data_IF_492375634398
#
_entry.id   IF_492375634398
#
_cell.length_a   1.000
_cell.length_b   1.000
_cell.length_c   1.000
_cell.angle_alpha   90.00
_cell.angle_beta   90.00
_cell.angle_gamma   90.00
#
_symmetry.space_group_name_H-M   'P 1'
#
loop_
_entity.id
_entity.type
_entity.pdbx_description
1 polymer ?
#
# COMPACT_ATOMS: atom_id res chain seq x y z
N UNK A 1 -3.52 -38.04 -4.33
CA UNK A 1 -3.05 -36.75 -4.27
C UNK A 1 -3.62 -35.98 -5.14
N UNK A 2 -4.64 -34.72 -5.37
CA UNK A 2 -4.64 -34.22 -6.44
C UNK A 2 -3.71 -33.17 -7.06
N UNK A 3 -2.61 -33.54 -7.83
CA UNK A 3 -2.23 -32.50 -8.43
C UNK A 3 -3.17 -31.52 -9.26
N UNK A 4 -2.56 -30.33 -9.40
CA UNK A 4 -2.36 -29.53 -9.93
C UNK A 4 -1.71 -28.36 -10.70
N UNK A 5 -1.56 -27.71 -12.01
CA UNK A 5 -0.71 -27.42 -12.84
C UNK A 5 -1.00 -25.79 -12.79
N UNK A 6 -0.30 -24.90 -12.10
CA UNK A 6 -0.81 -23.20 -12.62
C UNK A 6 0.46 -22.73 -13.55
N UNK A 7 0.13 -21.86 -14.32
CA UNK A 7 0.94 -21.21 -14.83
C UNK A 7 1.13 -19.60 -14.33
N UNK A 8 2.36 -19.49 -13.81
CA UNK A 8 2.00 -18.44 -12.66
C UNK A 8 3.36 -17.35 -13.57
N UNK A 9 2.91 -15.59 -13.66
CA UNK A 9 4.08 -14.94 -14.31
C UNK A 9 4.81 -14.11 -12.93
N UNK A 10 6.09 -14.16 -13.35
CA UNK A 10 6.51 -13.18 -12.11
C UNK A 10 7.26 -12.16 -12.69
N UNK A 11 6.73 -10.92 -12.19
CA UNK A 11 7.34 -9.72 -13.00
C UNK A 11 8.65 -9.17 -11.96
N UNK A 12 9.41 -8.35 -12.91
CA UNK A 12 10.39 -8.21 -12.60
C UNK A 12 10.31 -6.81 -11.71
N UNK A 13 10.78 -6.92 -10.32
CA UNK A 13 10.79 -5.64 -9.50
C UNK A 13 10.67 -4.37 -9.96
N UNK A 14 12.34 -4.30 -11.02
CA UNK A 14 12.58 -3.13 -11.26
C UNK A 14 11.52 -2.60 -12.45
N UNK A 15 10.52 -3.30 -13.11
CA UNK A 15 9.62 -2.49 -14.39
C UNK A 15 8.29 -2.69 -13.66
N UNK A 16 8.59 -2.60 -12.96
CA UNK A 16 7.22 -2.52 -12.01
C UNK A 16 7.54 -1.01 -11.28
N UNK A 17 8.60 -0.89 -11.09
CA UNK A 17 9.29 0.71 -10.18
C UNK A 17 8.93 1.35 -11.54
N UNK A 18 9.47 1.07 -12.69
CA UNK A 18 9.67 1.75 -13.55
C UNK A 18 8.70 2.94 -14.21
N UNK A 19 7.51 1.87 -14.38
CA UNK A 19 6.29 1.75 -14.71
C UNK A 19 5.35 2.46 -13.92
N UNK A 20 5.62 2.38 -12.90
CA UNK A 20 5.26 2.91 -11.22
C UNK A 20 5.37 4.61 -11.40
N UNK A 21 6.38 4.79 -12.01
CA UNK A 21 7.38 6.28 -12.37
C UNK A 21 6.96 6.82 -13.42
N UNK A 22 6.03 6.17 -14.56
CA UNK A 22 5.94 6.79 -15.98
C UNK A 22 4.52 7.18 -15.60
N UNK A 23 3.52 5.96 -14.96
CA UNK A 23 1.83 6.48 -14.33
C UNK A 23 2.19 7.73 -13.11
N UNK A 24 2.66 7.59 -12.56
CA UNK A 24 3.36 9.37 -11.43
C UNK A 24 3.32 10.12 -13.06
N UNK A 25 4.71 10.34 -13.43
CA UNK A 25 4.53 11.54 -14.67
C UNK A 25 3.17 11.53 -15.61
N UNK A 26 3.03 10.70 -15.96
CA UNK A 26 1.56 10.88 -16.55
C UNK A 26 0.53 11.69 -16.02
N UNK A 27 0.33 11.19 -14.91
CA UNK A 27 -0.61 11.83 -13.64
C UNK A 27 -0.10 13.11 -13.71
N UNK A 28 0.87 13.34 -13.08
CA UNK A 28 1.72 14.81 -12.74
C UNK A 28 1.68 15.75 -14.05
N UNK A 29 1.32 15.28 -15.58
CA UNK A 29 1.38 15.75 -16.68
C UNK A 29 0.05 16.22 -17.27
N UNK A 30 -0.94 15.61 -16.69
CA UNK A 30 -2.21 15.91 -16.99
C UNK A 30 -3.24 16.16 -15.61
N UNK A 31 -2.31 16.54 -14.32
CA UNK A 31 -2.76 17.34 -13.31
C UNK A 31 -3.52 18.89 -13.33
N UNK A 32 -4.56 19.29 -12.86
CA UNK A 32 -5.00 20.32 -13.35
C UNK A 32 -4.45 21.44 -11.73
N UNK A 33 -3.31 21.42 -11.93
CA UNK A 33 -2.50 21.75 -10.29
C UNK A 33 -1.42 22.88 -10.65
N UNK A 34 -1.44 23.70 -10.41
CA UNK A 34 -0.11 24.75 -10.33
C UNK A 34 0.99 23.95 -9.43
N UNK A 35 1.84 23.90 -9.64
CA UNK A 35 2.65 23.95 -8.56
C UNK A 35 3.59 24.71 -8.20
N UNK A 36 3.50 24.97 -7.19
CA UNK A 36 3.80 26.36 -6.16
C UNK A 36 5.22 26.05 -5.88
N UNK A 37 5.95 25.05 -5.75
CA UNK A 37 7.59 24.77 -5.48
C UNK A 37 8.22 24.25 -6.07
N UNK A 38 9.67 24.01 -6.81
CA UNK A 38 10.07 23.40 -7.52
C UNK A 38 11.48 22.74 -7.12
N UNK A 39 11.74 23.33 -5.90
CA UNK A 39 12.81 22.56 -4.85
C UNK A 39 14.35 23.21 -5.27
N UNK A 40 15.08 22.90 -4.70
CA UNK A 40 16.46 22.98 -4.89
C UNK A 40 17.25 22.11 -5.80
N UNK A 41 18.37 22.66 -6.42
CA UNK A 41 19.05 21.81 -7.12
C UNK A 41 19.13 20.39 -6.42
N UNK A 42 20.34 20.49 -5.02
CA UNK A 42 20.85 19.49 -4.29
C UNK A 42 19.69 18.27 -3.96
N UNK A 43 18.10 18.95 -3.54
CA UNK A 43 17.00 18.33 -3.31
C UNK A 43 16.57 17.35 -4.59
N UNK A 44 16.70 17.96 -5.93
CA UNK A 44 16.85 17.49 -7.34
C UNK A 44 17.36 16.30 -7.41
N UNK A 45 18.59 16.90 -7.22
CA UNK A 45 20.05 15.42 -7.43
C UNK A 45 19.55 14.81 -6.43
N UNK A 46 19.44 14.93 -5.25
CA UNK A 46 19.73 13.46 -4.06
C UNK A 46 18.17 12.59 -4.30
N UNK A 47 17.48 13.19 -5.11
CA UNK A 47 15.85 12.58 -5.59
C UNK A 47 16.20 11.78 -6.59
N UNK A 48 16.95 12.13 -7.82
CA UNK A 48 16.83 11.21 -8.95
C UNK A 48 18.38 10.28 -8.41
N UNK A 49 19.27 10.38 -7.69
CA UNK A 49 20.25 9.45 -7.01
C UNK A 49 19.51 8.71 -6.21
N UNK A 50 19.06 8.85 -5.64
CA UNK A 50 18.26 7.65 -4.96
C UNK A 50 17.15 6.45 -5.82
N UNK A 51 16.20 7.16 -6.52
CA UNK A 51 15.82 6.60 -8.08
C UNK A 51 16.61 5.54 -8.33
N UNK A 52 18.22 6.42 -9.23
CA UNK A 52 18.99 5.48 -9.87
C UNK A 52 19.51 4.52 -8.65
N UNK A 53 19.98 4.78 -7.61
CA UNK A 53 20.32 3.85 -6.58
C UNK A 53 19.31 2.79 -6.17
N UNK A 54 18.44 3.30 -6.28
CA UNK A 54 17.04 2.26 -5.94
C UNK A 54 16.92 1.02 -6.94
N UNK A 55 16.41 1.35 -8.56
CA UNK A 55 16.55 0.94 -9.85
C UNK A 55 17.94 0.26 -9.77
N UNK A 56 18.89 0.60 -9.61
CA UNK A 56 20.18 -0.06 -9.83
C UNK A 56 20.30 -1.43 -9.03
N UNK A 57 20.12 -1.15 -7.21
CA UNK A 57 19.66 -2.03 -5.97
C UNK A 57 18.80 -3.41 -6.75
N UNK A 58 17.77 -3.07 -7.78
CA UNK A 58 16.61 -3.77 -7.93
C UNK A 58 17.18 -4.10 -9.04
N UNK A 59 17.81 -3.87 -10.08
CA UNK A 59 18.61 -4.63 -11.24
C UNK A 59 19.56 -5.97 -11.06
N UNK A 60 20.38 -5.41 -10.06
CA UNK A 60 21.55 -6.34 -9.35
C UNK A 60 20.90 -7.27 -9.11
N UNK A 61 20.05 -6.68 -8.04
CA UNK A 61 19.64 -8.10 -7.48
C UNK A 61 18.31 -9.34 -8.14
N UNK A 62 18.05 -8.69 -8.83
CA UNK A 62 16.91 -9.49 -9.64
C UNK A 62 17.78 -10.01 -11.04
N UNK A 63 19.20 -9.80 -11.30
CA UNK A 63 19.71 -10.50 -12.61
C UNK A 63 19.21 -10.37 -14.03
N UNK A 64 19.84 -11.27 -14.40
CA UNK A 64 19.25 -11.69 -15.62
C UNK A 64 17.22 -12.21 -15.50
N UNK A 65 16.70 -12.04 -14.59
CA UNK A 65 15.46 -12.13 -14.72
C UNK A 65 14.63 -11.89 -15.99
N UNK A 66 14.57 -12.43 -16.83
CA UNK A 66 13.21 -12.15 -18.59
C UNK A 66 12.17 -12.50 -18.06
N UNK A 67 11.51 -12.13 -17.53
CA UNK A 67 10.22 -12.50 -16.71
C UNK A 67 9.48 -13.42 -17.54
N UNK A 68 9.55 -15.16 -16.75
CA UNK A 68 9.30 -16.45 -16.61
C UNK A 68 8.38 -16.47 -16.20
N UNK A 69 7.16 -17.37 -17.18
CA UNK A 69 6.09 -17.80 -16.87
C UNK A 69 6.92 -19.37 -15.73
N UNK A 70 6.42 -19.79 -15.10
CA UNK A 70 6.32 -20.58 -13.75
C UNK A 70 5.33 -21.33 -14.13
N UNK A 71 5.49 -23.02 -14.11
CA UNK A 71 4.83 -23.91 -14.24
C UNK A 71 5.13 -24.37 -13.04
N UNK A 72 3.65 -24.14 -11.81
CA UNK A 72 3.58 -24.46 -10.10
C UNK A 72 2.87 -25.89 -10.16
N UNK A 73 3.33 -26.35 -9.45
CA UNK A 73 2.45 -27.81 -9.44
C UNK A 73 2.30 -27.41 -7.66
N UNK A 74 1.07 -28.09 -7.61
CA UNK A 74 0.40 -27.84 -6.42
C UNK A 74 -0.36 -29.25 -5.80
N UNK A 75 -0.39 -29.13 -4.27
CA UNK A 75 -1.40 -30.19 -3.92
C UNK A 75 -3.01 -29.29 -3.24
N UNK A 76 -3.78 -29.80 -4.25
CA UNK A 76 -5.06 -29.13 -4.11
C UNK A 76 -5.58 -28.76 -2.62
N UNK A 77 -5.59 -30.09 -1.94
CA UNK A 77 -6.19 -30.29 -0.53
C UNK A 77 -5.41 -29.05 0.75
N UNK A 78 -3.99 -29.21 0.44
CA UNK A 78 -2.78 -28.25 1.14
C UNK A 78 -3.45 -26.66 1.02
N UNK A 79 -3.50 -26.40 -0.29
CA UNK A 79 -3.70 -24.91 -0.42
C UNK A 79 -5.09 -24.23 -0.39
N UNK A 80 -5.94 -25.58 -0.06
CA UNK A 80 -7.47 -25.34 0.51
C UNK A 80 -7.26 -24.98 1.45
N UNK A 81 -6.44 -25.72 2.56
CA UNK A 81 -6.23 -26.16 4.34
C UNK A 81 -5.36 -24.30 4.12
N UNK A 82 -4.53 -23.61 3.39
CA UNK A 82 -3.64 -22.59 3.57
C UNK A 82 -5.03 -21.51 3.80
N UNK A 83 -6.00 -21.82 2.71
CA UNK A 83 -6.84 -20.91 2.05
C UNK A 83 -7.53 -20.38 3.23
N UNK A 84 -8.36 -21.84 4.23
CA UNK A 84 -9.18 -21.68 5.13
C UNK A 84 -8.09 -20.90 6.16
N UNK A 85 -7.22 -21.70 6.94
CA UNK A 85 -6.30 -21.04 7.52
C UNK A 85 -6.42 -19.04 7.50
N UNK A 86 -5.92 -18.81 6.11
CA UNK A 86 -5.58 -17.63 5.80
C UNK A 86 -6.91 -16.67 6.22
N UNK A 87 -8.23 -17.29 6.08
CA UNK A 87 -9.36 -16.67 6.19
C UNK A 87 -9.67 -16.71 7.87
N UNK A 88 -9.25 -17.92 8.42
CA UNK A 88 -10.23 -17.80 10.14
C UNK A 88 -8.25 -16.76 10.91
N UNK A 89 -7.34 -16.47 10.32
CA UNK A 89 -7.14 -15.45 10.89
C UNK A 89 -7.35 -14.67 10.38
N UNK A 90 -7.40 -14.32 9.40
CA UNK A 90 -8.39 -12.54 8.57
C UNK A 90 -9.72 -12.32 9.86
N UNK A 91 -10.44 -13.24 10.21
CA UNK A 91 -11.93 -13.25 10.21
C UNK A 91 -11.78 -12.92 11.84
N UNK A 92 -10.80 -13.98 12.84
CA UNK A 92 -10.26 -13.35 13.79
C UNK A 92 -9.50 -12.42 14.06
N UNK A 93 -8.52 -11.54 13.19
CA UNK A 93 -7.70 -10.25 13.31
C UNK A 93 -8.90 -8.89 13.31
N UNK A 94 -10.19 -9.44 11.86
CA UNK A 94 -10.90 -8.55 12.06
C UNK A 94 -12.12 -8.73 12.67
N UNK A 95 -12.29 -9.46 14.00
CA UNK A 95 -12.94 -9.44 15.00
C UNK A 95 -12.34 -8.63 16.32
N UNK A 96 -11.23 -8.70 16.13
CA UNK A 96 -10.24 -8.39 17.61
C UNK A 96 -10.35 -6.92 17.03
N UNK A 97 -9.91 -6.67 16.00
CA UNK A 97 -10.12 -4.81 15.57
C UNK A 97 -11.28 -4.35 15.49
N UNK A 98 -12.72 -4.77 15.50
CA UNK A 98 -13.99 -4.14 15.78
C UNK A 98 -13.92 -4.46 16.98
N UNK A 99 -13.74 -5.52 17.92
CA UNK A 99 -13.85 -5.19 19.16
C UNK A 99 -12.93 -4.26 19.88
N UNK A 100 -11.58 -3.89 19.70
CA UNK A 100 -11.28 -3.05 20.15
C UNK A 100 -11.84 -1.59 19.86
N UNK A 101 -11.77 -1.43 18.55
CA UNK A 101 -12.40 -0.55 18.52
C UNK A 101 -14.00 -0.08 18.93
N UNK A 102 -14.64 -0.57 19.40
CA UNK A 102 -15.94 -0.15 19.49
C UNK A 102 -16.02 -0.45 21.04
N UNK A 103 -15.47 -1.44 21.98
CA UNK A 103 -15.35 -2.03 23.20
C UNK A 103 -14.91 -1.48 24.02
N UNK A 104 -13.42 -1.38 23.43
CA UNK A 104 -12.01 -1.12 24.09
C UNK A 104 -11.86 0.78 23.97
N UNK A 105 -11.76 1.40 23.15
CA UNK A 105 -11.62 2.76 22.92
C UNK A 105 -12.85 3.47 22.36
N UNK A 106 -14.16 2.64 22.32
CA UNK A 106 -15.32 3.59 22.38
C UNK A 106 -15.95 4.32 21.02
N UNK A 107 -15.11 4.68 20.56
CA UNK A 107 -14.76 5.45 19.08
C UNK A 107 -15.34 4.63 17.69
N UNK A 108 -16.39 3.79 17.97
CA UNK A 108 -16.22 2.62 17.23
C UNK A 108 -17.93 2.71 16.94
N UNK A 109 -18.61 3.71 17.13
CA UNK A 109 -20.13 3.73 17.31
C UNK A 109 -20.10 4.59 15.38
N UNK A 110 -20.92 3.70 15.16
CA UNK A 110 -21.55 3.87 13.30
C UNK A 110 -22.09 5.29 12.98
N UNK A 111 -22.82 5.51 14.34
CA UNK A 111 -23.77 7.00 14.56
C UNK A 111 -22.83 8.26 14.77
N UNK A 112 -22.09 7.98 15.14
CA UNK A 112 -21.09 9.11 15.60
C UNK A 112 -20.43 9.74 14.09
N UNK A 113 -20.04 10.85 14.47
CA UNK A 113 -19.08 11.28 13.19
C UNK A 113 -17.62 10.85 13.00
N UNK A 114 -16.85 10.85 11.75
CA UNK A 114 -15.69 10.04 11.79
C UNK A 114 -14.36 10.80 12.15
N UNK A 115 -14.84 12.22 12.30
CA UNK A 115 -13.64 13.12 12.91
C UNK A 115 -13.83 12.49 14.91
N UNK A 116 -15.00 12.76 15.51
CA UNK A 116 -14.70 12.45 16.99
C UNK A 116 -14.88 10.42 17.07
N UNK A 117 -14.93 9.33 16.08
CA UNK A 117 -14.49 8.72 15.89
C UNK A 117 -12.75 8.56 15.74
N UNK A 118 -12.26 9.09 15.13
CA UNK A 118 -10.50 9.64 15.06
C UNK A 118 -9.98 10.14 16.18
N UNK A 119 -10.66 11.11 17.15
CA UNK A 119 -9.84 11.59 18.07
C UNK A 119 -10.11 10.44 19.08
N UNK A 120 -10.82 9.91 18.99
CA UNK A 120 -11.11 9.02 20.29
C UNK A 120 -10.18 7.57 19.98
N UNK A 121 -10.50 7.13 18.76
CA UNK A 121 -9.17 6.48 18.27
C UNK A 121 -8.09 6.74 18.50
N UNK A 122 -7.61 8.18 17.79
CA UNK A 122 -6.40 8.56 18.29
C UNK A 122 -5.58 8.87 20.02
N UNK A 123 -6.45 9.27 20.60
CA UNK A 123 -6.33 9.49 22.63
C UNK A 123 -6.23 7.96 22.94
N UNK A 124 -6.93 7.00 22.53
CA UNK A 124 -7.03 5.68 22.94
C UNK A 124 -4.91 4.81 23.37
N UNK A 125 -4.34 5.59 22.75
CA UNK A 125 -3.18 4.82 22.26
C UNK A 125 -3.38 3.57 21.80
N UNK A 126 -2.59 3.25 20.90
CA UNK A 126 -2.43 1.45 20.53
C UNK A 126 -1.99 0.25 21.62
N UNK A 127 -3.38 -0.25 21.98
CA UNK A 127 -3.15 -1.67 22.48
C UNK A 127 -2.68 -2.56 21.97
N UNK A 128 -1.99 -3.55 22.84
CA UNK A 128 -1.69 -4.98 22.44
C UNK A 128 -2.68 -5.33 21.35
N UNK A 129 -3.80 -5.53 21.84
CA UNK A 129 -5.30 -6.12 20.71
C UNK A 129 -5.38 -5.76 19.42
N UNK A 130 -4.92 -4.04 19.25
CA UNK A 130 -5.20 -3.20 18.06
C UNK A 130 -4.05 -3.91 17.44
N UNK A 131 -2.63 -3.89 17.51
CA UNK A 131 -1.68 -4.73 17.20
C UNK A 131 -1.82 -5.83 16.40
N UNK A 132 -2.19 -6.66 17.49
CA UNK A 132 -2.69 -8.20 16.94
C UNK A 132 -3.46 -8.11 16.00
N UNK A 133 -4.81 -7.39 15.84
CA UNK A 133 -6.47 -7.31 15.22
C UNK A 133 -5.62 -7.10 13.89
N UNK A 134 -4.75 -6.00 13.83
CA UNK A 134 -4.41 -5.37 12.61
C UNK A 134 -2.96 -6.49 12.17
N UNK A 135 -2.77 -6.93 12.68
CA UNK A 135 -1.44 -8.01 11.73
C UNK A 135 -2.62 -9.28 11.03
N UNK A 136 -3.11 -9.88 12.49
CA UNK A 136 -4.19 -10.94 11.78
C UNK A 136 -5.24 -10.41 10.68
N UNK A 137 -5.70 -9.34 10.68
CA UNK A 137 -6.77 -8.87 9.78
C UNK A 137 -5.94 -8.53 8.50
N UNK A 138 -4.64 -8.33 8.44
CA UNK A 138 -4.05 -8.00 7.40
C UNK A 138 -3.84 -9.70 6.00
N UNK A 139 -3.99 -10.69 7.13
CA UNK A 139 -4.09 -11.97 6.25
C UNK A 139 -4.83 -11.93 5.21
N UNK A 140 -6.21 -10.99 5.00
CA UNK A 140 -6.93 -10.88 4.50
C UNK A 140 -6.64 -10.55 3.00
N UNK A 141 -5.58 -9.90 2.78
CA UNK A 141 -4.85 -9.38 1.57
C UNK A 141 -4.50 -10.66 0.63
N UNK A 142 -4.35 -11.63 1.16
CA UNK A 142 -3.42 -12.85 1.09
C UNK A 142 -5.02 -13.66 0.19
N UNK A 143 -5.81 -13.28 0.59
CA UNK A 143 -7.19 -14.46 0.00
C UNK A 143 -7.55 -14.31 -0.94
N UNK A 144 -7.76 -13.42 -2.04
CA UNK A 144 -8.05 -12.93 -3.02
C UNK A 144 -6.35 -13.31 -3.66
N UNK A 145 -5.56 -13.85 -4.07
CA UNK A 145 -4.37 -14.36 -4.39
C UNK A 145 -5.00 -15.53 -4.30
N UNK A 146 -4.77 -16.50 -3.53
CA UNK A 146 -4.80 -17.76 -3.57
C UNK A 146 -6.09 -18.31 -3.80
N UNK A 147 -7.78 -17.58 -3.72
CA UNK A 147 -8.88 -18.09 -3.93
C UNK A 147 -8.39 -17.77 -6.13
N UNK A 148 -8.04 -16.76 -6.41
CA UNK A 148 -7.97 -16.67 -8.09
C UNK A 148 -6.84 -17.58 -8.08
N UNK A 149 -5.75 -17.72 -7.90
CA UNK A 149 -4.83 -19.01 -8.11
C UNK A 149 -5.53 -20.51 -7.88
N UNK A 150 -6.10 -20.98 -7.18
CA UNK A 150 -7.56 -21.82 -7.02
C UNK A 150 -8.53 -22.22 -8.46
N UNK A 151 -8.64 -20.84 -8.35
CA UNK A 151 -9.83 -21.04 -9.72
C UNK A 151 -9.54 -20.51 -11.13
N UNK A 152 -7.68 -20.53 -11.51
CA UNK A 152 -7.00 -20.60 -12.37
C UNK A 152 -6.83 -21.81 -12.90
N UNK A 153 -6.48 -22.64 -12.04
CA UNK A 153 -5.68 -24.18 -12.04
C UNK A 153 -7.52 -24.55 -12.25
N UNK A 154 -8.79 -23.91 -12.62
CA UNK A 154 -10.36 -24.69 -12.53
C UNK A 154 -10.81 -25.40 -11.19
N UNK A 155 -10.29 -25.07 -10.32
CA UNK A 155 -11.02 -25.16 -9.32
C UNK A 155 -11.95 -24.06 -8.53
N UNK A 156 -13.20 -24.27 -8.66
CA UNK A 156 -14.37 -23.71 -8.15
C UNK A 156 -15.00 -23.84 -7.05
N UNK A 157 -15.40 -23.16 -5.95
CA UNK A 157 -16.07 -23.46 -4.79
C UNK A 157 -17.16 -22.36 -4.59
N UNK A 158 -18.34 -22.32 -4.01
CA UNK A 158 -19.74 -21.62 -3.30
C UNK A 158 -18.83 -20.40 -2.59
N UNK A 159 -17.88 -21.63 -1.52
CA UNK A 159 -17.25 -20.55 -0.37
C UNK A 159 -16.37 -19.52 -0.96
N UNK A 160 -15.60 -19.90 -2.40
CA UNK A 160 -14.75 -18.91 -2.23
C UNK A 160 -14.89 -16.93 -2.40
N UNK A 161 -16.82 -17.12 -2.64
CA UNK A 161 -17.63 -16.01 -2.62
C UNK A 161 -17.65 -14.87 -1.71
N UNK A 162 -18.11 -15.67 -0.11
CA UNK A 162 -18.50 -15.18 0.62
C UNK A 162 -16.93 -14.59 1.43
N UNK A 163 -15.82 -15.64 1.10
CA UNK A 163 -14.80 -15.20 1.62
C UNK A 163 -13.89 -13.92 0.76
N UNK A 164 -14.25 -13.82 -0.64
CA UNK A 164 -13.60 -12.18 -1.58
C UNK A 164 -14.52 -11.20 -0.45
N UNK A 165 -16.03 -11.75 -0.34
CA UNK A 165 -16.49 -10.49 0.58
C UNK A 165 -15.99 -9.49 1.23
N UNK A 166 -15.63 -10.82 2.19
CA UNK A 166 -15.22 -10.54 3.16
C UNK A 166 -13.88 -9.76 3.87
N UNK A 167 -13.30 -9.90 2.59
CA UNK A 167 -11.67 -9.54 2.30
C UNK A 167 -11.72 -8.13 1.90
N UNK A 168 -12.68 -8.20 1.02
CA UNK A 168 -13.19 -6.34 0.60
C UNK A 168 -13.90 -5.65 1.11
N UNK A 169 -14.85 -6.22 2.62
CA UNK A 169 -15.54 -5.43 3.80
C UNK A 169 -13.74 -5.14 4.49
N UNK A 170 -13.18 -6.16 5.14
CA UNK A 170 -11.83 -5.62 5.71
C UNK A 170 -11.31 -4.49 4.83
N UNK A 171 -10.93 -4.57 3.61
CA UNK A 171 -10.53 -3.04 2.54
C UNK A 171 -11.07 -1.99 2.76
N UNK A 172 -12.67 -2.04 2.95
CA UNK A 172 -13.72 -0.88 3.12
C UNK A 172 -13.67 -0.39 4.33
N UNK A 173 -13.73 -1.32 5.75
CA UNK A 173 -13.67 -1.15 6.76
C UNK A 173 -12.82 0.25 7.26
N UNK A 174 -11.88 0.84 7.31
CA UNK A 174 -10.76 1.84 7.55
C UNK A 174 -11.65 2.89 6.43
N UNK A 175 -11.86 3.02 5.59
CA UNK A 175 -12.45 3.82 5.03
C UNK A 175 -13.94 4.33 5.27
N UNK A 176 -14.92 3.55 5.65
CA UNK A 176 -16.17 3.60 6.99
C UNK A 176 -16.13 4.48 8.40
N UNK A 177 -15.14 3.63 8.70
CA UNK A 177 -14.65 4.59 10.11
C UNK A 177 -13.73 5.47 10.34
N UNK A 178 -12.87 5.91 9.57
CA UNK A 178 -11.79 6.77 10.11
C UNK A 178 -11.59 7.43 8.30
N UNK A 179 -12.22 7.33 7.59
CA UNK A 179 -12.46 7.86 6.10
C UNK A 179 -10.54 7.54 5.44
N UNK A 180 -9.80 6.40 5.83
CA UNK A 180 -8.80 6.60 5.45
C UNK A 180 -8.72 5.28 4.26
N UNK A 181 -8.09 6.04 2.64
CA UNK A 181 -8.44 5.27 2.02
C UNK A 181 -6.98 4.23 1.32
N UNK A 182 -5.85 4.05 2.23
CA UNK A 182 -4.82 3.23 1.98
C UNK A 182 -4.76 1.83 1.82
N UNK A 183 -6.11 1.46 2.94
CA UNK A 183 -6.00 -0.10 2.95
C UNK A 183 -6.82 -1.03 1.35
N UNK A 184 -7.65 0.01 1.26
CA UNK A 184 -8.30 -0.25 -0.03
C UNK A 184 -7.28 -0.47 -1.29
N UNK A 185 -6.53 1.04 -1.27
CA UNK A 185 -5.49 0.72 -2.18
C UNK A 185 -4.67 -0.41 -2.65
N UNK A 186 -3.57 -0.73 -1.09
CA UNK A 186 -3.40 -1.83 -1.05
C UNK A 186 -4.09 -3.00 -1.16
N UNK A 187 -5.13 -3.44 -0.98
CA UNK A 187 -6.17 -4.07 -1.14
C UNK A 187 -6.31 -4.29 -2.97
N UNK A 188 -6.29 -3.26 -3.48
CA UNK A 188 -6.84 -3.49 -4.71
C UNK A 188 -5.31 -3.76 -5.59
N UNK A 189 -4.10 -3.03 -5.06
CA UNK A 189 -3.18 -3.32 -5.83
C UNK A 189 -2.85 -5.14 -5.77
N UNK A 190 -3.05 -5.69 -4.31
CA UNK A 190 -2.91 -7.00 -4.39
C UNK A 190 -3.77 -7.78 -5.18
N UNK A 191 -5.18 -7.21 -5.14
CA UNK A 191 -6.37 -7.88 -6.24
C UNK A 191 -5.96 -7.94 -7.41
N UNK A 192 -4.72 -6.78 -8.39
CA UNK A 192 -4.70 -6.46 -9.55
C UNK A 192 -3.52 -7.67 -9.75
N UNK A 193 -2.50 -7.51 -9.32
CA UNK A 193 -1.48 -7.75 -9.08
C UNK A 193 -1.62 -9.52 -9.03
N UNK A 194 -2.12 -9.88 -7.68
CA UNK A 194 -2.87 -11.02 -8.53
C UNK A 194 -3.44 -12.13 -9.56
N UNK A 195 -4.31 -11.88 -10.29
CA UNK A 195 -5.28 -11.76 -11.46
C UNK A 195 -3.98 -11.50 -12.32
N UNK A 196 -3.20 -10.44 -12.40
CA UNK A 196 -1.86 -10.43 -14.01
C UNK A 196 -0.83 -11.35 -13.53
N UNK A 197 -0.70 -12.21 -12.43
CA UNK A 197 0.27 -13.22 -12.22
C UNK A 197 -0.30 -14.37 -12.39
N UNK A 198 -1.69 -14.67 -12.11
CA UNK A 198 -2.30 -16.14 -12.82
C UNK A 198 -2.68 -16.14 -14.11
N UNK A 199 -3.23 -15.09 -14.83
CA UNK A 199 -3.04 -14.91 -16.52
C UNK A 199 -4.85 -15.28 -16.09
N UNK A 200 -5.57 -14.83 -14.79
CA UNK A 200 -7.14 -15.54 -14.65
C UNK A 200 -8.12 -14.43 -16.21
N UNK A 201 -7.24 -13.23 -15.79
CA UNK A 201 -8.04 -12.27 -17.09
C UNK A 201 -6.97 -11.56 -17.52
N UNK A 202 -7.70 -12.35 -18.98
CA UNK A 202 -6.28 -12.00 -19.97
C UNK A 202 -6.34 -10.20 -20.39
N UNK A 203 -5.10 -9.87 -20.52
CA UNK A 203 -4.93 -8.39 -20.84
C UNK A 203 -5.60 -8.24 -22.57
N UNK A 204 -7.06 -7.93 -22.44
CA UNK A 204 -7.61 -7.32 -23.90
C UNK A 204 -7.64 -5.66 -23.74
N UNK A 205 -8.03 -5.05 -24.86
CA UNK A 205 -8.49 -3.97 -25.13
C UNK A 205 -9.64 -3.46 -23.96
N UNK A 206 -10.87 -4.62 -24.44
CA UNK A 206 -12.02 -4.69 -23.33
C UNK A 206 -11.47 -4.47 -21.85
N UNK A 207 -10.75 -5.38 -21.56
CA UNK A 207 -10.14 -5.68 -19.94
C UNK A 207 -9.35 -4.38 -19.48
N UNK A 208 -8.66 -3.40 -20.29
CA UNK A 208 -7.81 -2.13 -20.42
C UNK A 208 -8.94 -0.91 -19.99
N UNK A 209 -9.86 -1.32 -21.01
CA UNK A 209 -11.28 -0.07 -20.87
C UNK A 209 -12.09 0.36 -19.60
N UNK A 210 -12.51 -1.56 -19.61
CA UNK A 210 -13.15 -1.66 -17.98
C UNK A 210 -12.57 -1.24 -16.85
N UNK A 211 -11.06 -1.40 -17.33
CA UNK A 211 -10.03 -0.77 -15.78
C UNK A 211 -9.67 0.27 -15.60
N UNK A 212 -9.75 1.49 -17.04
CA UNK A 212 -9.72 2.75 -16.63
C UNK A 212 -11.24 2.79 -16.07
N UNK A 213 -12.19 2.56 -16.65
CA UNK A 213 -13.83 2.97 -16.25
C UNK A 213 -13.88 2.83 -14.54
N UNK A 214 -12.97 1.73 -14.28
CA UNK A 214 -13.46 1.47 -12.58
C UNK A 214 -12.18 2.59 -11.63
N UNK A 215 -11.40 2.55 -12.55
CA UNK A 215 -10.36 3.50 -12.06
C UNK A 215 -10.43 5.04 -11.59
N UNK A 216 -11.58 5.28 -12.87
CA UNK A 216 -12.23 6.64 -12.87
C UNK A 216 -13.38 6.58 -11.52
N UNK A 217 -14.02 5.29 -11.91
CA UNK A 217 -15.25 5.38 -10.96
C UNK A 217 -14.80 5.43 -9.39
N UNK A 218 -13.39 4.47 -9.21
CA UNK A 218 -12.66 4.30 -7.59
C UNK A 218 -11.89 5.97 -7.42
N UNK A 219 -11.54 6.68 -7.94
CA UNK A 219 -11.24 8.25 -8.07
C UNK A 219 -12.42 8.92 -7.63
N UNK A 220 -13.73 9.21 -8.28
CA UNK A 220 -14.51 9.79 -8.08
C UNK A 220 -14.96 9.41 -7.00
N UNK A 221 -15.60 7.97 -6.56
CA UNK A 221 -15.52 7.85 -5.30
C UNK A 221 -15.15 7.76 -4.32
N UNK A 222 -13.84 8.42 -3.84
CA UNK A 222 -12.82 9.06 -3.17
C UNK A 222 -12.79 10.07 -2.88
N UNK A 223 -12.99 10.87 -4.22
CA UNK A 223 -13.12 11.97 -4.11
C UNK A 223 -14.88 12.36 -3.69
N UNK A 224 -15.64 11.49 -3.70
CA UNK A 224 -16.87 11.97 -3.30
C UNK A 224 -17.20 11.49 -1.41
N UNK A 225 -16.30 10.45 -1.19
CA UNK A 225 -16.34 10.51 0.32
C UNK A 225 -15.57 11.45 1.17
N UNK A 226 -14.67 12.15 0.39
CA UNK A 226 -13.68 13.09 0.80
C UNK A 226 -14.61 14.44 1.10
N UNK A 227 -15.41 14.71 -0.11
CA UNK A 227 -16.73 15.98 0.09
C UNK A 227 -17.25 15.69 0.71
N UNK A 228 -17.74 14.66 1.38
CA UNK A 228 -19.21 14.54 1.97
C UNK A 228 -18.69 14.79 3.69
N UNK A 229 -17.39 13.82 3.96
CA UNK A 229 -16.72 14.17 5.25
C UNK A 229 -16.20 15.53 5.98
N UNK A 230 -15.95 16.27 4.05
CA UNK A 230 -15.18 18.05 4.86
C UNK A 230 -16.53 18.86 5.04
N UNK A 231 -17.81 18.32 4.21
CA UNK A 231 -19.22 19.15 4.82
C UNK A 231 -19.61 18.76 6.06
N UNK A 232 -19.09 17.59 6.26
CA UNK A 232 -19.63 17.08 7.76
C UNK A 232 -18.52 17.59 9.20
N UNK A 233 -17.64 17.81 9.20
CA UNK A 233 -16.70 19.23 9.43
C UNK A 233 -17.20 20.24 9.80
N UNK A 234 -18.11 20.81 8.81
CA UNK A 234 -18.49 22.05 8.66
C UNK A 234 -17.70 22.95 7.97
N UNK A 235 -16.56 22.44 7.02
CA UNK A 235 -15.77 23.13 6.35
C UNK A 235 -16.07 22.98 4.60
N UNK A 236 -15.88 23.96 4.29
CA UNK A 236 -16.10 23.85 2.68
C UNK A 236 -15.07 22.99 1.58
N UNK A 237 -15.50 21.98 1.20
CA UNK A 237 -14.76 20.99 0.59
C UNK A 237 -13.70 21.65 -0.57
N UNK A 238 -14.51 22.73 -1.25
CA UNK A 238 -13.43 23.60 -2.09
C UNK A 238 -12.22 24.62 -1.58
N UNK A 239 -12.57 25.20 -0.37
CA UNK A 239 -11.28 25.53 0.54
C UNK A 239 -10.60 24.44 1.21
N UNK A 240 -11.13 23.45 1.58
CA UNK A 240 -10.29 22.03 2.15
C UNK A 240 -9.37 21.67 1.01
N UNK A 241 -9.71 21.82 -0.18
CA UNK A 241 -8.97 20.88 -1.13
C UNK A 241 -8.00 21.77 -1.03
N UNK A 242 -8.00 23.46 -1.40
CA UNK A 242 -6.93 24.34 -1.43
C UNK A 242 -6.03 24.58 0.39
N UNK A 243 -6.91 24.62 1.51
CA UNK A 243 -5.78 24.14 2.12
C UNK A 243 -5.67 22.73 3.02
N UNK A 244 -5.13 22.20 2.59
CA UNK A 244 -5.24 20.59 2.78
C UNK A 244 -3.67 20.97 2.48
N UNK A 245 -2.80 20.04 3.42
CA UNK A 245 -1.52 19.43 3.79
C UNK A 245 -0.54 19.38 2.19
N UNK A 246 -1.67 18.74 1.32
CA UNK A 246 -1.04 18.33 -0.01
C UNK A 246 -0.49 19.51 -0.36
N UNK A 247 -2.03 20.46 -0.60
CA UNK A 247 -2.18 22.06 -1.06
C UNK A 247 -0.81 22.74 -1.53
N UNK A 248 -0.18 22.60 -0.45
CA UNK A 248 0.65 23.49 0.06
C UNK A 248 1.84 23.69 -1.28
N UNK A 249 2.26 22.64 -1.88
CA UNK A 249 2.90 22.59 -2.89
C UNK A 249 2.50 22.33 -4.36
N UNK A 250 0.63 21.68 -4.46
CA UNK A 250 0.12 21.33 -5.06
C UNK A 250 -1.09 21.85 -5.12
N UNK A 251 -0.99 23.48 -4.97
CA UNK A 251 -2.49 24.04 -4.84
C UNK A 251 -3.45 23.33 -6.51
N UNK A 252 -4.69 23.17 -6.41
CA UNK A 252 -5.67 23.38 -7.75
C UNK A 252 -5.31 24.29 -8.35
N UNK A 253 -5.10 24.15 -9.75
CA UNK A 253 -5.32 25.45 -10.62
C UNK A 253 -6.31 26.04 -10.39
N UNK A 254 -6.41 27.58 -10.53
CA UNK A 254 -7.43 28.90 -10.34
C UNK A 254 -8.63 28.62 -11.38
N UNK A 255 -8.47 28.26 -12.64
CA UNK A 255 -9.16 27.92 -13.42
C UNK A 255 -10.45 26.89 -12.92
N UNK A 256 -10.07 25.83 -12.26
CA UNK A 256 -10.35 24.52 -11.52
C UNK A 256 -11.60 25.13 -10.39
N UNK A 257 -10.66 26.08 -9.35
CA UNK A 257 -11.09 26.74 -7.99
C UNK A 257 -11.91 27.51 -8.68
N UNK A 258 -12.63 28.17 -9.59
CA UNK A 258 -13.38 29.07 -10.25
C UNK A 258 -14.42 28.01 -10.87
N UNK A 259 -14.32 27.03 -11.34
CA UNK A 259 -15.08 26.22 -12.05
C UNK A 259 -15.88 25.31 -11.01
N UNK A 260 -14.85 25.12 -10.00
CA UNK A 260 -16.13 24.09 -8.66
C UNK A 260 -16.41 24.68 -8.06
N UNK A 261 -16.36 26.29 -7.80
CA UNK A 261 -17.11 27.28 -6.92
C UNK A 261 -18.55 27.43 -7.60
N UNK A 262 -18.38 28.12 -8.80
CA UNK A 262 -19.43 28.13 -9.51
C UNK A 262 -20.60 26.81 -9.98
N UNK A 263 -19.65 25.39 -10.16
CA UNK A 263 -21.01 24.29 -10.20
C UNK A 263 -20.77 23.07 -9.64
N UNK A 264 -20.32 23.43 -7.99
CA UNK A 264 -20.55 22.61 -6.87
C UNK A 264 -19.74 21.28 -7.00
N UNK A 265 -20.26 19.72 -6.77
CA UNK A 265 -19.92 18.92 -6.87
C UNK A 265 -21.13 17.78 -7.90
N UNK A 266 -21.77 18.42 -8.25
CA UNK A 266 -22.93 17.31 -9.15
C UNK A 266 -22.35 16.94 -10.55
N UNK A 267 -22.11 15.75 -11.10
CA UNK A 267 -21.67 15.52 -12.55
C UNK A 267 -20.57 15.44 -13.03
N UNK A 268 -20.33 15.91 -13.85
CA UNK A 268 -18.64 16.88 -14.09
C UNK A 268 -17.88 16.97 -13.33
N UNK A 269 -18.51 17.71 -12.67
CA UNK A 269 -17.89 18.88 -11.50
C UNK A 269 -17.17 18.32 -10.51
N UNK A 270 -18.18 16.85 -9.88
CA UNK A 270 -17.84 16.11 -8.90
C UNK A 270 -16.35 14.93 -9.51
N UNK A 271 -16.28 14.59 -11.02
CA UNK A 271 -15.17 13.96 -11.88
C UNK A 271 -13.99 14.98 -11.35
N UNK A 272 -14.32 16.14 -11.94
CA UNK A 272 -13.31 17.45 -11.86
C UNK A 272 -12.52 17.52 -10.39
N UNK A 273 -13.38 17.84 -9.70
CA UNK A 273 -13.13 17.55 -7.96
C UNK A 273 -12.10 16.10 -7.56
N UNK A 274 -12.49 15.10 -7.76
CA UNK A 274 -12.35 13.97 -7.37
C UNK A 274 -10.45 13.87 -8.30
N UNK A 275 -10.22 13.96 -9.19
CA UNK A 275 -9.35 13.95 -10.19
C UNK A 275 -8.58 15.45 -9.84
N UNK A 276 -8.59 16.62 -9.55
CA UNK A 276 -7.65 17.37 -9.27
C UNK A 276 -7.50 16.76 -7.26
N UNK A 277 -8.46 16.46 -6.46
CA UNK A 277 -7.65 16.13 -5.56
C UNK A 277 -7.02 14.81 -5.53
N UNK A 278 -7.15 13.82 -5.89
CA UNK A 278 -6.26 12.65 -6.24
C UNK A 278 -4.98 13.04 -7.10
N UNK A 279 -5.05 14.38 -7.74
CA UNK A 279 -3.74 14.77 -8.68
C UNK A 279 -2.93 15.31 -7.41
N UNK A 280 -3.37 15.85 -6.25
CA UNK A 280 -2.64 16.32 -4.97
C UNK A 280 -2.43 15.28 -4.55
N UNK A 281 -2.83 14.74 -4.10
CA UNK A 281 -2.44 13.49 -3.26
C UNK A 281 -1.11 12.69 -4.09
N UNK A 282 -1.72 12.22 -5.53
CA UNK A 282 -0.54 11.65 -5.88
C UNK A 282 0.85 12.42 -5.59
N UNK A 283 0.78 13.52 -6.51
CA UNK A 283 1.92 14.25 -7.13
C UNK A 283 2.89 14.70 -5.95
N UNK A 284 1.95 15.44 -4.39
CA UNK A 284 2.71 16.49 -3.49
C UNK A 284 4.13 15.32 -3.08
N UNK A 285 4.18 14.28 -3.08
CA UNK A 285 4.80 12.94 -2.30
C UNK A 285 6.54 13.93 -2.72
N UNK A 286 6.75 14.31 -4.49
CA UNK A 286 8.23 14.51 -4.74
C UNK A 286 8.76 16.18 -4.27
N UNK A 287 7.79 16.96 -3.75
CA UNK A 287 7.74 18.02 -3.52
C UNK A 287 7.84 18.50 -2.01
N UNK A 288 7.18 17.66 -1.35
CA UNK A 288 7.32 17.30 -0.30
C UNK A 288 9.06 17.23 0.44
N UNK A 289 9.48 15.86 -0.56
CA UNK A 289 10.83 15.40 -0.41
C UNK A 289 11.25 16.21 -0.62
N UNK A 290 10.95 17.40 -2.12
CA UNK A 290 12.47 18.03 -1.94
C UNK A 290 12.55 19.49 -1.02
N UNK A 291 11.23 19.73 -0.46
CA UNK A 291 11.31 20.74 1.03
C UNK A 291 12.03 20.05 1.74
N UNK A 292 11.85 18.23 2.02
CA UNK A 292 12.34 17.82 3.05
C UNK A 292 13.98 17.69 3.41
N UNK A 293 14.28 17.26 1.99
CA UNK A 293 15.77 17.51 1.70
C UNK A 293 16.67 19.02 1.78
N UNK A 294 16.10 19.86 1.61
CA UNK A 294 16.33 21.16 1.49
C UNK A 294 16.80 21.56 3.04
N UNK A 295 16.08 21.27 4.21
CA UNK A 295 15.96 21.03 5.66
C UNK A 295 16.64 19.79 6.95
N UNK A 296 17.34 18.95 5.81
CA UNK A 296 17.50 17.58 6.81
C UNK A 296 19.33 17.43 6.27
N UNK A 297 19.95 17.87 7.06
CA UNK A 297 20.87 17.80 7.12
C UNK A 297 21.90 16.20 7.70
N UNK A 298 20.69 15.82 9.23
CA UNK A 298 21.46 14.60 9.43
C UNK A 298 20.18 13.97 9.84
N UNK A 299 20.30 12.49 10.21
CA UNK A 299 19.38 11.64 10.73
C UNK A 299 18.15 12.19 11.72
N UNK A 300 17.32 12.16 12.01
CA UNK A 300 16.24 12.95 13.02
C UNK A 300 15.05 11.84 13.65
N UNK A 301 15.09 10.81 13.17
CA UNK A 301 14.22 9.74 13.56
C UNK A 301 15.00 8.35 13.78
N UNK A 302 16.30 8.34 13.27
CA UNK A 302 17.48 6.59 13.05
C UNK A 302 16.25 5.28 13.47
N UNK A 303 15.28 5.23 12.30
CA UNK A 303 15.09 3.98 12.15
C UNK A 303 13.71 3.85 12.90
N UNK A 304 13.46 4.76 13.21
CA UNK A 304 11.49 4.54 14.33
C UNK A 304 10.55 4.79 13.04
N UNK A 305 10.79 5.85 11.96
CA UNK A 305 9.50 5.26 10.93
C UNK A 305 9.88 3.78 9.52
N UNK A 306 11.19 3.35 9.33
CA UNK A 306 11.34 2.89 8.79
C UNK A 306 10.98 1.07 9.00
N UNK A 307 11.13 1.45 10.68
CA UNK A 307 10.75 0.14 11.69
C UNK A 307 9.33 0.47 12.82
N UNK A 308 8.97 1.53 12.59
CA UNK A 308 7.93 1.74 13.60
C UNK A 308 7.03 0.51 14.47
N UNK A 309 6.73 -0.54 13.72
CA UNK A 309 5.75 -1.55 14.42
C UNK A 309 6.70 -2.35 15.30
N UNK A 310 7.75 -2.68 14.72
CA UNK A 310 9.21 -3.20 15.54
C UNK A 310 9.15 -2.75 16.86
N UNK A 311 10.14 -1.36 16.66
CA UNK A 311 10.11 -0.09 17.31
C UNK A 311 9.10 -0.14 18.42
N UNK A 312 7.87 0.13 18.07
CA UNK A 312 6.73 0.19 19.10
C UNK A 312 6.44 -0.99 19.99
N UNK A 313 6.99 -1.69 19.71
CA UNK A 313 6.79 -2.81 20.41
C UNK A 313 8.11 -3.40 21.42
N UNK A 314 8.91 -2.85 20.82
CA UNK A 314 10.40 -2.82 21.75
C UNK A 314 10.22 -1.42 22.60
N UNK A 315 9.90 -0.64 22.18
CA UNK A 315 9.63 0.74 23.48
C UNK A 315 8.42 0.74 24.41
N UNK A 316 7.58 0.02 23.73
CA UNK A 316 6.22 -0.77 24.98
C UNK A 316 6.94 -1.37 26.10
N UNK A 317 7.69 -2.43 25.37
CA UNK A 317 8.39 -3.06 26.62
C UNK A 317 9.52 -2.62 27.67
N UNK A 318 10.04 -1.81 27.20
CA UNK A 318 11.33 -0.66 27.62
C UNK A 318 10.86 -0.28 28.66
N UNK A 319 9.36 0.30 28.40
CA UNK A 319 8.63 1.54 29.02
C UNK A 319 9.38 2.97 28.59
N UNK A 320 9.88 2.96 27.69
CA UNK A 320 10.89 4.12 26.83
C UNK A 320 10.10 4.98 26.30
N UNK A 321 8.72 5.60 26.49
CA UNK A 321 7.86 6.30 26.28
C UNK A 321 6.97 5.93 24.71
N UNK A 322 6.78 7.57 24.46
CA UNK A 322 5.42 6.96 22.85
C UNK A 322 6.08 7.56 21.64
N UNK A 323 6.66 6.52 20.63
CA UNK A 323 7.16 6.36 19.58
C UNK A 323 6.63 7.57 18.97
N UNK A 324 5.51 7.67 18.98
CA UNK A 324 4.84 8.93 18.12
C UNK A 324 5.19 10.32 18.91
N UNK A 325 5.57 10.60 19.88
CA UNK A 325 5.97 12.04 20.15
C UNK A 325 7.34 12.03 19.78
N UNK A 326 8.86 11.36 19.48
CA UNK A 326 9.53 11.46 18.93
C UNK A 326 9.35 11.20 17.59
N UNK A 327 8.55 10.86 16.90
CA UNK A 327 8.26 10.79 15.32
C UNK A 327 7.36 12.41 14.93
N UNK A 328 6.80 12.83 16.13
CA UNK A 328 6.15 13.89 15.74
C UNK A 328 7.31 15.32 15.94
N UNK A 329 7.72 15.15 16.30
CA UNK A 329 9.05 16.01 16.85
C UNK A 329 10.59 15.72 15.81
N UNK A 330 11.09 14.83 15.18
CA UNK A 330 11.55 14.81 14.13
C UNK A 330 10.94 14.61 12.88
N UNK A 331 9.89 15.05 12.84
CA UNK A 331 9.26 15.37 11.07
C UNK A 331 9.39 16.63 10.66
N UNK A 332 9.68 16.85 9.90
CA UNK A 332 9.22 18.71 9.07
C UNK A 332 7.85 18.78 8.55
N UNK A 333 7.12 18.39 8.70
CA UNK A 333 5.72 18.37 8.70
C UNK A 333 4.98 16.62 9.02
N UNK A 334 4.39 16.90 10.42
CA UNK A 334 3.97 15.79 10.82
C UNK A 334 2.54 15.78 10.16
N UNK A 335 2.52 14.38 9.62
CA UNK A 335 0.85 14.23 8.55
C UNK A 335 0.95 14.65 7.84
N UNK A 336 1.97 14.81 7.22
CA UNK A 336 1.88 14.93 5.34
C UNK A 336 3.05 13.83 5.01
N UNK A 337 2.38 12.97 4.10
CA UNK A 337 3.18 11.72 3.54
C UNK A 337 3.84 12.32 2.10
N UNK A 338 5.32 11.60 2.21
CA UNK A 338 5.91 11.97 0.88
C UNK A 338 6.83 10.86 0.66
N UNK A 339 7.90 10.65 -0.78
CA UNK A 339 7.91 9.93 -1.47
C UNK A 339 8.40 8.42 -0.63
N UNK A 340 8.54 7.22 -1.25
CA UNK A 340 9.38 6.00 -0.50
C UNK A 340 10.77 6.08 0.16
N UNK A 341 11.51 7.81 -0.51
CA UNK A 341 12.93 7.92 -0.01
C UNK A 341 12.51 9.03 1.20
N UNK A 342 11.22 9.70 1.86
CA UNK A 342 11.39 10.93 2.63
C UNK A 342 11.59 10.13 3.75
N UNK A 343 10.62 9.14 4.44
CA UNK A 343 10.72 8.55 5.77
C UNK A 343 12.26 7.80 5.84
N UNK A 344 13.11 7.28 4.69
CA UNK A 344 14.38 6.57 4.95
C UNK A 344 15.25 7.79 5.12
N UNK A 345 15.14 9.05 4.45
CA UNK A 345 16.14 10.11 4.81
C UNK A 345 15.92 10.90 6.26
N UNK A 346 14.46 10.72 7.09
CA UNK A 346 14.38 10.70 8.18
C UNK A 346 15.25 10.34 9.30
N UNK A 347 15.24 8.74 8.84
CA UNK A 347 15.88 7.82 9.43
C UNK A 347 17.06 7.59 9.77
N UNK A 348 17.76 7.87 8.70
CA UNK A 348 19.39 7.94 8.10
C UNK A 348 20.41 9.22 7.37
N UNK A 349 19.36 9.72 7.55
CA UNK A 349 20.19 11.34 6.67
C UNK A 349 20.78 11.27 5.62
N UNK A 350 21.09 11.96 4.79
CA UNK A 350 21.05 12.20 3.18
C UNK A 350 22.33 10.75 3.01
N UNK A 351 23.40 10.78 3.02
CA UNK A 351 24.29 9.19 2.95
C UNK A 351 23.59 8.01 3.27
N UNK A 352 23.10 7.91 4.49
CA UNK A 352 22.66 6.75 5.02
C UNK A 352 21.44 6.43 4.70
N UNK A 353 20.54 7.20 3.94
CA UNK A 353 19.57 7.14 3.39
C UNK A 353 19.62 6.82 1.67
N UNK A 354 20.93 6.87 1.09
CA UNK A 354 20.63 6.18 -0.25
C UNK A 354 21.53 4.89 -0.14
N UNK A 355 22.36 4.54 1.06
CA UNK A 355 22.56 3.02 1.44
C UNK A 355 21.57 2.02 1.89
N UNK A 356 20.56 3.23 2.46
CA UNK A 356 19.42 2.38 3.09
C UNK A 356 18.56 2.06 1.98
N UNK A 357 18.61 2.67 1.04
CA UNK A 357 17.71 2.46 -0.35
C UNK A 357 18.03 1.21 -1.09
N UNK A 358 19.91 1.58 -1.06
CA UNK A 358 20.50 0.26 -2.11
C UNK A 358 19.63 -1.33 -1.49
N UNK A 359 20.34 -1.06 0.26
CA UNK A 359 20.00 -2.69 0.80
C UNK A 359 18.44 -2.73 0.52
N UNK A 360 17.52 -1.92 0.49
CA UNK A 360 16.19 -2.23 0.67
C UNK A 360 15.56 -2.91 -0.67
N UNK A 361 16.19 -2.28 -1.68
CA UNK A 361 16.34 -2.70 -3.18
C UNK A 361 16.82 -3.55 -3.27
N UNK A 362 18.02 -4.72 -2.80
CA UNK A 362 18.59 -5.89 -2.93
C UNK A 362 17.32 -6.98 -2.24
N UNK A 363 17.59 -6.13 -1.27
CA UNK A 363 16.36 -7.19 -0.48
C UNK A 363 15.22 -7.92 -1.37
N UNK A 364 14.13 -6.62 -1.95
CA UNK A 364 13.41 -7.26 -2.73
C UNK A 364 13.79 -8.12 -3.72
N UNK A 365 14.64 -7.64 -4.51
CA UNK A 365 15.20 -8.28 -6.14
C UNK A 365 15.47 -9.43 -5.67
N UNK A 366 16.00 -9.97 -4.43
CA UNK A 366 16.57 -11.40 -3.18
C UNK A 366 15.06 -12.20 -3.29
N UNK A 367 13.98 -11.37 -2.85
CA UNK A 367 12.60 -12.08 -2.38
C UNK A 367 12.36 -12.52 -4.27
N UNK A 368 12.31 -11.82 -5.22
CA UNK A 368 11.79 -12.39 -6.35
C UNK A 368 12.79 -13.23 -6.70
N UNK A 369 14.18 -13.07 -7.06
CA UNK A 369 14.60 -13.92 -7.58
C UNK A 369 14.30 -15.78 -6.69
N UNK A 370 13.85 -15.58 -5.34
CA UNK A 370 13.60 -16.60 -4.18
C UNK A 370 12.41 -17.17 -5.20
N UNK A 371 11.01 -16.58 -5.35
CA UNK A 371 9.85 -16.43 -6.09
C UNK A 371 10.42 -17.44 -7.44
N UNK A 372 10.82 -16.70 -8.39
CA UNK A 372 11.62 -17.50 -9.54
C UNK A 372 12.38 -18.96 -9.78
N UNK A 373 12.73 -19.21 -8.39
CA UNK A 373 13.52 -20.37 -8.09
C UNK A 373 12.83 -21.57 -7.65
N UNK A 374 11.17 -21.41 -7.42
CA UNK A 374 10.31 -22.16 -6.99
C UNK A 374 10.08 -22.07 -5.52
N UNK A 375 10.74 -21.09 -5.12
CA UNK A 375 10.90 -20.80 -3.20
C UNK A 375 9.76 -20.22 -2.98
N UNK A 376 8.56 -20.50 -3.36
CA UNK A 376 6.96 -20.12 -3.70
C UNK A 376 6.82 -19.72 -2.01
N UNK A 377 7.10 -20.20 -0.94
CA UNK A 377 7.06 -19.57 0.46
C UNK A 377 7.38 -18.14 0.81
N UNK A 378 8.06 -17.80 -0.21
CA UNK A 378 8.43 -15.99 -0.52
C UNK A 378 7.22 -15.19 -1.69
N UNK A 379 6.10 -16.23 -2.14
CA UNK A 379 5.32 -15.03 -2.65
C UNK A 379 4.85 -14.39 -1.90
N UNK A 380 4.37 -14.53 -1.15
CA UNK A 380 3.65 -13.54 -0.20
C UNK A 380 3.91 -11.88 0.22
N UNK A 381 5.48 -11.99 0.37
CA UNK A 381 6.04 -11.30 0.57
C UNK A 381 6.65 -10.25 -1.23
N UNK A 382 6.75 -11.26 -1.83
CA UNK A 382 6.77 -10.49 -3.52
C UNK A 382 5.86 -9.97 -3.44
N UNK A 383 4.45 -10.94 -3.22
CA UNK A 383 3.19 -9.31 -3.90
C UNK A 383 3.07 -8.26 -3.22
N UNK A 384 3.40 -8.34 -1.87
CA UNK A 384 3.56 -7.16 -1.03
C UNK A 384 4.97 -5.39 -1.85
N UNK A 385 5.73 -6.59 -2.10
CA UNK A 385 6.79 -5.47 -2.55
C UNK A 385 6.37 -4.91 -4.23
N UNK A 386 5.60 -5.76 -4.30
CA UNK A 386 5.43 -5.37 -6.37
C UNK A 386 3.89 -4.57 -6.37
N UNK A 387 3.45 -4.78 -4.97
CA UNK A 387 2.22 -3.54 -5.10
C UNK A 387 2.22 -2.44 -4.67
N UNK A 388 3.43 -2.67 -3.63
CA UNK A 388 4.01 -1.06 -2.85
C UNK A 388 5.01 0.12 -3.92
N UNK A 389 5.58 -0.63 -4.62
CA UNK A 389 7.04 -0.45 -5.19
C UNK A 389 6.16 0.56 -6.82
N UNK A 390 5.11 0.46 -6.94
CA UNK A 390 4.89 1.09 -7.68
C UNK A 390 4.52 2.76 -7.34
N UNK A 391 4.18 3.01 -5.82
CA UNK A 391 3.81 4.23 -5.13
C UNK A 391 4.82 4.97 -4.92
N UNK A 392 6.24 4.61 -5.25
CA UNK A 392 7.71 4.96 -4.80
C UNK A 392 7.79 6.83 -4.56
N UNK A 393 7.21 7.57 -6.06
CA UNK A 393 7.16 8.63 -6.09
C UNK A 393 6.24 9.71 -5.76
N UNK A 394 5.04 8.72 -5.18
CA UNK A 394 3.49 9.14 -4.31
C UNK A 394 3.71 9.26 -2.80
N UNK A 395 3.92 7.92 -1.68
CA UNK A 395 3.86 7.68 -0.90
C UNK A 395 4.80 6.70 -0.74
N UNK A 396 5.61 6.90 0.39
CA UNK A 396 5.84 5.06 1.49
C UNK A 396 5.28 4.40 2.01
N UNK A 397 4.28 3.43 1.10
CA UNK A 397 3.50 2.60 1.49
C UNK A 397 4.15 1.01 2.48
N UNK A 398 5.26 1.12 2.78
CA UNK A 398 6.49 0.09 3.29
C UNK A 398 5.80 0.84 4.76
N UNK A 399 6.01 2.03 5.39
CA UNK A 399 6.26 2.69 6.53
C UNK A 399 4.42 3.48 6.49
N UNK A 400 4.05 3.64 5.77
CA UNK A 400 2.74 4.26 6.28
C UNK A 400 1.55 3.35 5.86
N UNK A 401 0.29 3.77 6.63
CA UNK A 401 -0.90 3.04 6.60
C UNK A 401 -0.62 1.43 7.22
N UNK A 402 -1.51 0.36 6.59
CA UNK A 402 -1.07 -0.60 6.65
C UNK A 402 0.29 -1.30 6.35
N UNK A 403 1.10 -0.57 5.84
CA UNK A 403 2.46 -1.07 5.19
C UNK A 403 2.97 -1.94 6.07
N UNK A 404 3.75 -1.89 7.13
CA UNK A 404 3.82 -2.88 7.89
C UNK A 404 3.36 -3.89 8.38
N UNK A 405 2.34 -3.92 9.21
CA UNK A 405 1.24 -4.70 9.22
C UNK A 405 0.67 -5.93 7.83
N UNK A 406 1.33 -5.47 6.25
CA UNK A 406 1.07 -6.08 5.58
C UNK A 406 2.22 -6.80 5.37
N UNK A 407 3.55 -6.57 5.60
CA UNK A 407 4.50 -6.86 5.34
C UNK A 407 5.13 -8.22 6.60
N UNK A 408 4.69 -7.98 7.97
CA UNK A 408 5.06 -9.06 8.70
C UNK A 408 3.75 -10.04 8.45
N UNK A 409 2.23 -9.99 8.24
CA UNK A 409 1.61 -10.73 7.69
C UNK A 409 2.03 -11.38 6.17
N UNK A 410 2.76 -10.99 5.37
CA UNK A 410 3.56 -11.93 4.37
C UNK A 410 4.92 -12.64 5.10
N UNK A 411 5.54 -11.99 5.68
CA UNK A 411 6.64 -13.20 6.74
C UNK A 411 6.19 -13.63 7.26
N UNK A 412 4.77 -13.83 8.12
CA UNK A 412 4.37 -14.69 8.91
C UNK A 412 3.59 -15.85 7.70
N UNK A 413 2.99 -15.31 6.91
CA UNK A 413 2.34 -16.63 5.99
C UNK A 413 3.46 -17.19 5.36
N UNK A 414 4.69 -16.46 4.39
CA UNK A 414 5.83 -17.36 4.37
C UNK A 414 6.28 -18.28 4.90
N UNK A 415 6.74 -17.88 6.84
CA UNK A 415 6.97 -18.88 7.11
C UNK A 415 5.81 -20.30 7.64
N UNK A 416 4.73 -19.63 7.80
CA UNK A 416 3.78 -20.48 7.95
C UNK A 416 4.04 -21.69 6.47
N UNK A 417 3.81 -21.29 5.26
CA UNK A 417 3.92 -22.14 3.99
C UNK A 417 5.22 -23.06 3.77
N UNK A 418 6.12 -22.54 4.55
CA UNK A 418 7.80 -23.17 4.64
C UNK A 418 7.59 -24.12 5.64
N UNK A 419 6.90 -24.20 7.16
CA UNK A 419 7.25 -25.19 8.08
C UNK A 419 6.25 -26.07 7.97
N UNK A 420 4.24 -25.79 7.53
CA UNK A 420 3.59 -26.33 8.34
C UNK A 420 3.03 -26.77 6.32
N UNK A 421 3.68 -26.13 5.47
CA UNK A 421 2.83 -26.45 4.22
C UNK A 421 3.70 -26.44 3.12
N UNK A 422 5.12 -27.44 3.84
CA UNK A 422 6.44 -27.99 3.28
C UNK A 422 6.06 -28.59 1.49
N UNK A 423 5.06 -29.24 1.64
CA UNK A 423 4.46 -30.20 0.40
C UNK A 423 3.59 -29.12 -0.61
N UNK A 424 3.17 -28.37 0.25
CA UNK A 424 2.12 -27.67 -0.91
C UNK A 424 2.69 -27.20 -2.26
N UNK A 425 3.71 -26.99 -2.64
CA UNK A 425 4.21 -26.87 -4.14
C UNK A 425 5.15 -28.18 -4.57
N UNK A 426 4.77 -28.77 -5.32
CA UNK A 426 5.77 -30.18 -5.36
C UNK A 426 6.77 -29.71 -6.22
N UNK A 427 7.94 -30.18 -5.91
CA UNK A 427 9.13 -29.90 -6.95
C UNK A 427 8.49 -30.54 -7.72
N UNK A 428 8.65 -29.67 -9.46
CA UNK A 428 9.11 -30.99 -10.65
C UNK A 428 10.56 -31.42 -10.54
N UNK A 429 10.12 -32.36 -10.98
CA UNK A 429 11.80 -33.05 -11.17
C UNK A 429 12.39 -32.65 -12.45
N UNK A 430 13.35 -31.86 -12.68
CA UNK A 430 13.90 -31.68 -13.65
C UNK A 430 13.91 -32.58 -14.33
N UNK A 431 13.00 -32.58 -15.17
CA UNK A 431 12.81 -34.12 -16.61
C UNK A 431 14.09 -33.96 -16.96
N UNK A 432 14.75 -34.98 -17.75
CA UNK A 432 16.18 -34.90 -18.54
C UNK A 432 15.94 -34.11 -19.75
#
# INVERSE_FOLDING_TARGET
MTASVLKLTVFCPHKIFLMGGGLYFFIWLLAPIDYSYEGGDFSVLVFFAYIFIFCFGLFLSCGRMRGKVLHVHFNVSLLRRLTWLVFFLGMSGLVLRVFERIFIRAGGNISSDFMANREMIASGGMGSVALVGALLSSMFLFLPFLIVFMRSAGIRRVSHFPMLILSAVFAVFDVVLQGSRSGMVIFMAVCLLSVLMTGYIKISLRSVFLGVVAAIALVWFAGMVFWVRTVQMGVDPIASMELSGYARFAPASEGVVNYLTNNGSAGISGVIYAFTHFAQYVTHGVYEFFYLCGLTDSATTYGLQSFYIPSKIVMSLAEAGKIEDILTAGVVRPGVYTTLFGPVLYDFGPLGAGFACLLFAIVIGMVARNVMNQKLYWLPMYLIFCAFIPFFAVVNLFSTGLGQYAMIAALLLGVIMRLCFSKLFLKCDPCG
#
